data_IF_071561549714
#
_entry.id   IF_071561549714
#
_cell.length_a   1.000
_cell.length_b   1.000
_cell.length_c   1.000
_cell.angle_alpha   90.00
_cell.angle_beta   90.00
_cell.angle_gamma   90.00
#
_symmetry.space_group_name_H-M   'P 1'
#
loop_
_entity.id
_entity.type
_entity.pdbx_description
1 polymer ?
#
# COMPACT_ATOMS: atom_id res chain seq x y z
N UNK A 1 4.80 -24.39 8.67
CA UNK A 1 4.02 -23.27 8.38
C UNK A 1 3.23 -22.69 9.35
N UNK A 2 2.58 -21.17 9.51
CA UNK A 2 1.46 -21.24 10.67
C UNK A 2 0.03 -21.24 10.21
N UNK A 3 -1.11 -22.15 11.05
CA UNK A 3 -2.15 -22.34 10.80
C UNK A 3 -2.91 -20.72 11.39
N UNK A 4 -2.09 -19.95 12.41
CA UNK A 4 -2.86 -18.58 12.55
C UNK A 4 -1.42 -17.19 12.54
N UNK A 5 -2.13 -16.41 12.69
CA UNK A 5 -1.24 -15.11 12.69
C UNK A 5 -1.68 -14.39 13.30
N UNK A 6 -1.13 -13.18 14.34
CA UNK A 6 -1.35 -12.68 14.90
C UNK A 6 -0.89 -11.47 14.54
N UNK A 7 -1.23 -10.60 14.48
CA UNK A 7 -1.49 -9.06 13.22
C UNK A 7 -2.02 -7.42 14.21
N UNK A 8 -0.85 -6.88 14.24
CA UNK A 8 -1.04 -5.25 14.57
C UNK A 8 -2.28 -4.68 14.20
N UNK A 9 -3.67 -4.42 15.20
CA UNK A 9 -4.73 -3.64 14.23
C UNK A 9 -4.56 -2.49 14.72
N UNK A 10 -3.90 -1.63 15.37
CA UNK A 10 -4.19 -0.52 16.12
C UNK A 10 -3.07 0.26 15.50
N UNK A 11 -2.25 -0.02 14.43
CA UNK A 11 -1.35 0.77 13.68
C UNK A 11 -1.95 1.28 12.41
N UNK A 12 -2.51 2.37 12.02
CA UNK A 12 -3.44 2.34 11.00
C UNK A 12 -2.32 3.29 9.86
N UNK A 13 -2.53 2.81 8.48
CA UNK A 13 -1.81 3.70 7.62
C UNK A 13 -2.64 3.47 5.58
N UNK A 14 -1.57 3.81 4.85
CA UNK A 14 -2.21 3.21 3.36
C UNK A 14 -1.03 2.61 2.85
N UNK A 15 -1.31 0.82 2.50
CA UNK A 15 -0.54 0.25 2.07
C UNK A 15 -0.48 0.72 0.46
N UNK A 16 1.25 0.84 0.01
CA UNK A 16 0.97 1.57 -1.46
C UNK A 16 2.31 0.56 -2.00
N UNK A 17 1.93 0.49 -3.44
CA UNK A 17 2.33 -0.24 -3.93
C UNK A 17 3.43 0.32 -5.17
N UNK A 18 4.95 -0.46 -5.40
CA UNK A 18 6.08 0.18 -5.75
C UNK A 18 5.50 0.64 -7.50
N UNK A 19 4.20 0.41 -7.87
CA UNK A 19 4.02 0.32 -9.40
C UNK A 19 3.06 1.50 -9.30
N UNK A 20 2.85 1.88 -8.13
CA UNK A 20 1.55 3.14 -8.00
C UNK A 20 2.24 4.21 -7.58
N UNK A 21 3.75 3.89 -6.86
CA UNK A 21 4.54 5.48 -7.15
C UNK A 21 5.04 5.45 -8.28
N UNK A 22 5.32 4.20 -9.03
CA UNK A 22 6.36 4.94 -9.77
C UNK A 22 5.23 5.25 -11.30
N UNK A 23 4.36 4.86 -11.23
CA UNK A 23 3.14 5.68 -12.16
C UNK A 23 2.90 7.03 -11.57
N UNK A 24 2.52 7.32 -10.62
CA UNK A 24 2.85 8.75 -10.03
C UNK A 24 3.91 9.68 -10.20
N UNK A 25 4.69 9.07 -10.05
CA UNK A 25 6.23 9.77 -10.38
C UNK A 25 6.15 9.95 -11.67
N UNK A 26 6.06 9.04 -12.38
CA UNK A 26 6.25 9.56 -14.10
C UNK A 26 5.25 10.40 -14.90
N UNK A 27 3.88 10.28 -14.35
CA UNK A 27 3.26 11.05 -14.69
C UNK A 27 3.23 12.89 -14.36
N UNK A 28 4.27 12.84 -12.97
CA UNK A 28 4.14 14.24 -12.43
C UNK A 28 5.17 14.71 -13.40
N UNK A 29 6.37 13.76 -13.80
CA UNK A 29 7.77 14.37 -14.03
C UNK A 29 8.22 14.20 -15.01
N UNK A 30 7.18 13.78 -16.35
CA UNK A 30 7.36 13.22 -17.89
C UNK A 30 6.70 14.50 -18.43
N UNK A 31 5.43 15.41 -17.70
CA UNK A 31 4.92 16.22 -18.52
C UNK A 31 4.95 17.71 -17.68
N UNK A 32 6.28 17.69 -16.94
CA UNK A 32 6.73 18.51 -16.09
C UNK A 32 8.25 18.73 -16.19
N UNK A 33 8.84 18.23 -17.16
CA UNK A 33 10.20 17.80 -16.96
C UNK A 33 11.57 19.10 -16.85
N UNK A 34 11.00 20.37 -17.62
CA UNK A 34 11.42 21.48 -17.68
C UNK A 34 10.93 22.58 -16.57
N UNK A 35 10.00 22.12 -15.94
CA UNK A 35 9.35 22.97 -14.65
C UNK A 35 9.64 22.51 -13.79
N UNK A 36 9.59 21.27 -13.18
CA UNK A 36 9.35 20.56 -12.16
C UNK A 36 9.50 21.07 -10.84
N UNK A 37 11.10 21.74 -11.13
CA UNK A 37 12.10 22.71 -10.02
C UNK A 37 11.42 23.42 -9.51
N UNK A 38 10.87 24.75 -10.25
CA UNK A 38 10.35 25.82 -10.39
C UNK A 38 8.93 25.69 -9.75
N UNK A 39 7.76 24.43 -10.32
CA UNK A 39 6.76 24.07 -9.62
C UNK A 39 6.70 23.87 -8.23
N UNK A 40 7.65 23.33 -8.08
CA UNK A 40 8.31 22.32 -6.99
C UNK A 40 7.99 23.69 -5.56
N UNK A 41 9.46 24.80 -6.24
CA UNK A 41 9.71 25.35 -4.77
C UNK A 41 8.82 26.72 -4.83
N UNK A 42 7.72 27.07 -6.10
CA UNK A 42 7.10 27.88 -5.77
C UNK A 42 5.71 27.38 -4.59
N UNK A 43 5.57 26.21 -4.55
CA UNK A 43 4.58 25.31 -3.83
C UNK A 43 4.82 24.91 -2.50
N UNK A 44 6.03 24.78 -1.95
CA UNK A 44 6.47 24.40 -0.61
C UNK A 44 7.19 23.20 -1.06
N UNK A 45 7.43 22.58 -1.82
CA UNK A 45 8.45 21.56 -2.30
C UNK A 45 8.41 19.98 -1.71
N UNK A 46 7.94 19.61 -0.53
CA UNK A 46 6.95 18.43 -0.16
C UNK A 46 5.84 18.08 -0.15
N UNK A 47 5.07 17.03 -1.32
CA UNK A 47 4.57 16.44 -1.19
C UNK A 47 3.96 15.16 -0.31
N UNK A 48 3.03 14.20 -0.08
CA UNK A 48 3.16 13.15 0.43
C UNK A 48 2.02 12.22 -0.75
N UNK A 49 3.00 11.02 -1.32
CA UNK A 49 2.14 10.12 -2.02
C UNK A 49 2.62 8.73 -2.13
N UNK A 50 1.21 8.19 -1.56
CA UNK A 50 0.45 6.91 -1.04
C UNK A 50 -0.82 6.56 -1.73
N UNK A 51 -1.19 5.24 -1.70
CA UNK A 51 -2.65 4.77 -1.77
C UNK A 51 -3.62 5.49 -1.47
N UNK A 52 -4.80 5.91 -1.94
CA UNK A 52 -6.08 6.49 -1.34
C UNK A 52 -6.53 5.14 -0.07
N UNK A 53 -7.54 6.08 0.63
CA UNK A 53 -7.70 4.80 1.54
C UNK A 53 -6.99 4.66 2.76
N UNK A 54 -7.49 4.07 3.67
CA UNK A 54 -6.29 3.56 5.26
C UNK A 54 -6.80 2.35 5.44
N UNK A 55 -5.93 1.22 6.18
CA UNK A 55 -6.13 0.31 6.79
C UNK A 55 -4.74 -0.21 8.05
N UNK A 56 -5.54 -0.67 9.09
CA UNK A 56 -4.36 -1.62 9.43
C UNK A 56 -4.03 -2.69 8.81
N UNK A 57 -2.45 -3.03 10.02
CA UNK A 57 -1.53 -4.15 9.34
C UNK A 57 -2.64 -5.39 9.60
N UNK A 58 -3.59 -6.05 10.55
CA UNK A 58 -4.71 -6.93 10.57
C UNK A 58 -5.82 -6.27 9.15
N UNK A 59 -6.32 -5.87 8.65
CA UNK A 59 -7.08 -5.08 7.65
C UNK A 59 -6.11 -5.50 6.46
N UNK A 60 -4.63 -5.03 6.59
CA UNK A 60 -3.98 -5.68 5.27
C UNK A 60 -4.07 -7.17 5.14
N UNK A 61 -3.51 -7.54 5.84
CA UNK A 61 -3.18 -9.11 6.08
C UNK A 61 -4.23 -9.90 5.46
N UNK A 62 -5.54 -9.78 6.30
CA UNK A 62 -6.94 -10.18 5.91
C UNK A 62 -7.13 -9.99 4.18
N UNK A 63 -6.64 -8.68 3.78
CA UNK A 63 -6.94 -8.24 2.41
C UNK A 63 -6.78 -9.10 1.56
N UNK A 64 -5.09 -9.15 2.25
CA UNK A 64 -3.72 -10.48 1.20
C UNK A 64 -4.80 -12.01 1.55
N UNK A 65 -4.93 -12.45 2.31
CA UNK A 65 -5.19 -13.94 2.18
C UNK A 65 -6.50 -13.83 2.08
N UNK A 66 -7.44 -13.03 1.84
CA UNK A 66 -9.20 -13.36 0.95
C UNK A 66 -8.59 -13.08 0.05
N UNK A 67 -7.71 -12.07 -0.38
CA UNK A 67 -7.48 -11.50 -2.35
C UNK A 67 -6.92 -13.12 -2.97
N UNK A 68 -5.79 -13.48 -1.79
CA UNK A 68 -5.23 -14.69 -2.54
C UNK A 68 -5.96 -15.86 -2.67
N UNK A 69 -6.72 -16.18 -1.78
CA UNK A 69 -7.81 -17.70 -1.78
C UNK A 69 -8.80 -17.34 -3.11
N UNK A 70 -9.21 -15.78 -2.93
CA UNK A 70 -10.49 -16.04 -4.20
C UNK A 70 -9.65 -15.77 -5.56
N UNK A 71 -8.40 -15.88 -5.99
CA UNK A 71 -7.42 -16.58 -7.06
C UNK A 71 -7.20 -17.98 -6.76
N UNK A 72 -7.83 -18.90 -6.11
CA UNK A 72 -7.75 -20.01 -5.86
C UNK A 72 -6.46 -20.75 -5.49
N UNK A 73 -5.45 -19.78 -4.62
CA UNK A 73 -4.43 -20.37 -3.74
C UNK A 73 -4.53 -20.91 -2.86
N UNK A 74 -3.73 -21.86 -2.38
CA UNK A 74 -4.45 -22.65 -1.19
C UNK A 74 -3.15 -22.07 -0.14
N UNK A 75 -3.26 -21.81 0.83
CA UNK A 75 -2.95 -20.68 2.15
C UNK A 75 -2.95 -21.84 3.30
N UNK A 76 -1.70 -22.44 3.75
CA UNK A 76 -2.11 -22.94 5.39
C UNK A 76 -1.99 -22.15 6.74
N UNK A 77 -1.97 -20.47 6.24
CA UNK A 77 -3.12 -20.12 7.10
C UNK A 77 -4.72 -19.86 7.32
N UNK A 78 -5.47 -20.00 8.27
CA UNK A 78 -6.66 -20.21 8.49
C UNK A 78 -7.52 -19.09 9.33
N UNK A 79 -6.52 -18.38 10.32
CA UNK A 79 -6.82 -17.48 11.16
C UNK A 79 -5.89 -16.31 11.56
N UNK A 80 -6.65 -15.01 11.44
CA UNK A 80 -5.94 -13.49 11.27
C UNK A 80 -6.40 -12.87 12.53
N UNK A 81 -5.62 -13.02 14.11
CA UNK A 81 -5.82 -12.59 15.08
C UNK A 81 -5.82 -10.90 15.10
N UNK A 82 -6.46 -10.19 15.34
CA UNK A 82 -6.08 -9.15 16.01
C UNK A 82 -5.06 -8.76 17.04
N UNK A 83 -4.41 -8.23 17.12
CA UNK A 83 -3.72 -7.85 18.67
C UNK A 83 -3.43 -6.13 18.89
N UNK A 84 -3.26 -6.10 19.87
CA UNK A 84 -2.57 -4.48 20.03
C UNK A 84 -0.80 -4.08 19.59
N UNK A 85 -0.58 -3.39 19.78
CA UNK A 85 1.47 -2.98 19.55
C UNK A 85 1.60 -3.15 20.92
N UNK A 86 0.97 -3.13 22.13
CA UNK A 86 1.41 -3.73 23.29
C UNK A 86 1.68 -5.05 23.03
N UNK A 87 0.78 -5.84 23.13
CA UNK A 87 0.89 -7.33 22.24
C UNK A 87 2.00 -7.55 21.45
N UNK A 88 3.15 -6.91 21.28
CA UNK A 88 3.55 -6.80 19.97
C UNK A 88 4.91 -6.05 20.19
N UNK A 89 5.37 -6.16 21.12
CA UNK A 89 6.66 -5.47 20.98
C UNK A 89 8.19 -5.38 20.52
N UNK A 90 8.04 -4.17 19.88
CA UNK A 90 9.70 -4.29 18.77
C UNK A 90 10.18 -3.23 19.31
N UNK A 91 11.47 -3.24 18.86
CA UNK A 91 12.63 -2.38 19.15
C UNK A 91 12.70 -0.74 18.89
N UNK A 92 11.93 -0.77 17.72
CA UNK A 92 11.46 0.68 17.55
C UNK A 92 9.75 1.04 17.68
N UNK A 93 9.84 2.55 18.10
CA UNK A 93 8.06 2.57 18.35
C UNK A 93 7.86 2.90 17.11
N UNK A 94 6.56 2.17 17.04
CA UNK A 94 5.51 2.53 15.24
C UNK A 94 4.66 3.60 15.74
N UNK A 95 4.24 4.55 15.09
CA UNK A 95 3.32 5.58 15.46
C UNK A 95 2.00 4.49 15.14
N UNK A 96 1.21 4.65 16.07
CA UNK A 96 -0.58 4.19 15.48
C UNK A 96 -1.14 4.71 14.61
N UNK A 97 -0.75 5.94 14.10
CA UNK A 97 -1.39 6.56 12.81
C UNK A 97 -0.20 7.03 11.75
N UNK A 98 -0.32 6.46 10.91
CA UNK A 98 0.41 7.16 9.62
C UNK A 98 -0.12 7.17 8.50
N UNK A 99 -1.07 7.71 8.63
CA UNK A 99 -2.21 8.07 7.34
C UNK A 99 -1.47 9.57 7.04
N UNK A 100 -1.39 9.44 5.38
CA UNK A 100 -0.61 10.91 4.62
C UNK A 100 -2.46 11.56 3.99
N UNK A 101 -1.84 12.97 4.29
CA UNK A 101 -3.25 13.43 3.36
C UNK A 101 -2.81 13.79 1.84
N UNK A 102 -3.32 13.43 1.01
CA UNK A 102 -3.10 13.88 0.12
C UNK A 102 -3.71 14.97 -1.03
N UNK A 103 -4.24 15.98 -0.06
CA UNK A 103 -5.08 17.33 -0.72
C UNK A 103 -3.40 18.02 -1.42
N UNK A 104 -2.80 18.04 -1.17
CA UNK A 104 -1.80 18.43 -1.33
C UNK A 104 -0.99 18.31 -3.23
N UNK A 105 -0.99 16.98 -3.16
CA UNK A 105 -0.46 16.04 -4.45
C UNK A 105 -1.72 16.51 -5.20
N UNK A 106 -2.90 16.04 -5.28
CA UNK A 106 -4.23 16.82 -5.92
C UNK A 106 -3.43 18.44 -6.34
N UNK A 107 -3.66 18.88 -5.17
CA UNK A 107 -4.09 20.27 -5.94
C UNK A 107 -3.04 20.52 -6.80
N UNK A 108 -1.18 20.63 -6.63
CA UNK A 108 -0.21 20.51 -7.16
C UNK A 108 -0.09 20.10 -8.73
N UNK A 109 -0.46 18.72 -8.54
CA UNK A 109 -0.40 17.95 -9.88
C UNK A 109 -1.55 17.27 -10.08
N UNK A 110 -2.65 17.67 -9.48
CA UNK A 110 -4.12 17.12 -10.35
C UNK A 110 -3.68 15.48 -10.54
N UNK A 111 -2.80 14.51 -9.25
CA UNK A 111 -2.59 13.13 -9.25
C UNK A 111 -3.53 12.77 -8.14
N UNK A 112 -4.77 12.08 -8.75
CA UNK A 112 -5.21 11.34 -7.74
C UNK A 112 -4.71 9.93 -7.83
N UNK A 113 -4.21 9.43 -6.65
CA UNK A 113 -3.59 7.97 -6.45
C UNK A 113 -5.03 6.79 -6.36
N UNK A 114 -4.96 5.89 -6.71
CA UNK A 114 -5.44 5.01 -6.55
C UNK A 114 -5.87 4.43 -4.90
N UNK A 115 -6.63 3.33 -5.06
CA UNK A 115 -7.04 2.87 -3.48
C UNK A 115 -6.24 1.79 -3.51
N UNK A 116 -5.52 1.45 -2.22
CA UNK A 116 -4.78 0.71 -1.73
C UNK A 116 -5.38 -0.74 -1.86
N UNK A 117 -6.71 -1.02 -2.08
CA UNK A 117 -7.75 -2.39 -2.52
C UNK A 117 -7.61 -2.49 -3.66
N UNK A 118 -7.61 -1.36 -4.53
CA UNK A 118 -7.25 -1.68 -6.44
C UNK A 118 -5.47 -2.08 -6.75
N UNK A 119 -4.90 -1.02 -5.90
CA UNK A 119 -3.50 -1.44 -5.92
C UNK A 119 -2.86 -2.84 -5.20
N UNK A 120 -3.33 -3.40 -4.63
CA UNK A 120 -3.24 -4.67 -4.01
C UNK A 120 -3.69 -5.81 -5.34
N UNK A 121 -5.30 -5.47 -5.39
CA UNK A 121 -5.47 -6.37 -6.32
C UNK A 121 -4.47 -6.99 -7.79
N UNK A 122 -3.99 -5.34 -8.24
CA UNK A 122 -3.21 -5.89 -9.30
C UNK A 122 -2.19 -7.19 -8.85
N UNK A 123 -1.60 -6.60 -7.23
CA UNK A 123 -0.17 -7.09 -7.00
C UNK A 123 -0.36 -8.66 -6.87
N UNK A 124 -2.07 -9.13 -6.26
CA UNK A 124 -2.20 -10.51 -6.44
C UNK A 124 -2.49 -11.45 -7.23
N UNK A 125 -3.28 -10.05 -8.61
CA UNK A 125 -2.85 -10.97 -9.55
C UNK A 125 -1.81 -10.98 -10.65
N UNK A 126 -0.58 -9.78 -10.25
CA UNK A 126 0.62 -10.56 -10.93
C UNK A 126 1.44 -11.57 -10.26
N UNK A 127 1.52 -11.78 -8.84
CA UNK A 127 1.98 -12.87 -8.14
C UNK A 127 1.20 -13.98 -8.76
N UNK A 128 -0.06 -14.27 -8.57
CA UNK A 128 -0.36 -15.78 -9.67
C UNK A 128 -0.27 -16.13 -11.03
N UNK A 129 -0.18 -14.81 -11.84
CA UNK A 129 0.48 -15.26 -12.78
C UNK A 129 1.90 -15.39 -12.89
N UNK A 130 2.68 -15.19 -12.26
CA UNK A 130 3.87 -15.56 -12.21
C UNK A 130 4.45 -16.85 -11.16
N UNK A 131 3.69 -17.10 -10.45
CA UNK A 131 3.38 -17.75 -9.76
C UNK A 131 2.58 -19.54 -10.36
N UNK A 132 2.21 -19.43 -11.51
CA UNK A 132 1.62 -20.23 -12.20
C UNK A 132 2.87 -21.23 -12.73
N UNK A 133 2.86 -22.52 -12.61
CA UNK A 133 4.04 -22.97 -13.60
C UNK A 133 3.79 -22.53 -14.88
N UNK A 134 5.29 -22.48 -15.28
CA UNK A 134 5.63 -22.00 -16.84
C UNK A 134 5.02 -23.45 -17.16
N UNK A 135 3.92 -23.48 -18.09
CA UNK A 135 3.59 -24.37 -19.43
C UNK A 135 4.45 -25.27 -19.09
N UNK A 136 3.98 -26.82 -18.77
CA UNK A 136 4.77 -27.92 -19.35
C UNK A 136 4.20 -27.96 -21.19
#
# INVERSE_FOLDING_TARGET
>A
ERKELRIVADQIGAPTTAQAIASAVAGIVLPNITTLHDQLMRRGGVVNLVCAGETSWHGFATAIVGGLRSRGVTLAVDNIVPIATADFPTKAVRPGNSRLDLTRLKAQFGVAMPTWQEALARELDAYVQLSAPAHA
#
